data_IF_017288190758
#
_entry.id   IF_017288190758
#
_cell.length_a   1.000
_cell.length_b   1.000
_cell.length_c   1.000
_cell.angle_alpha   90.00
_cell.angle_beta   90.00
_cell.angle_gamma   90.00
#
_symmetry.space_group_name_H-M   'P 1'
#
loop_
_entity.id
_entity.type
_entity.pdbx_description
1 polymer ?
#
# COMPACT_ATOMS: atom_id res chain seq x y z
N UNK A 1 7.58 9.42 -73.22
CA UNK A 1 6.91 7.44 -73.66
C UNK A 1 5.79 6.93 -74.30
N UNK A 2 5.89 7.22 -75.81
CA UNK A 2 4.90 6.71 -77.12
C UNK A 2 3.96 7.65 -77.18
N UNK A 3 3.41 7.97 -78.26
CA UNK A 3 3.76 7.99 -79.77
C UNK A 3 4.05 8.86 -80.90
N UNK A 4 4.97 9.15 -82.20
CA UNK A 4 4.17 9.92 -82.70
C UNK A 4 3.60 8.97 -83.74
N UNK A 5 2.10 9.53 -84.83
CA UNK A 5 2.30 9.35 -85.58
C UNK A 5 1.66 10.14 -87.25
N UNK A 6 3.37 9.87 -88.05
CA UNK A 6 3.44 10.77 -89.28
C UNK A 6 2.84 9.66 -90.37
N UNK A 7 2.34 10.46 -91.03
CA UNK A 7 1.88 9.93 -92.58
C UNK A 7 1.23 11.10 -93.68
N UNK A 8 2.51 11.59 -94.43
CA UNK A 8 2.47 11.10 -95.73
C UNK A 8 1.37 10.91 -96.54
N UNK A 9 0.78 11.30 -97.82
CA UNK A 9 1.66 11.48 -99.03
C UNK A 9 0.92 12.59 -99.76
N UNK A 10 0.96 13.23 -100.81
CA UNK A 10 1.34 13.37 -102.40
C UNK A 10 -0.01 13.14 -103.09
N UNK A 11 -0.31 14.06 -104.29
CA UNK A 11 -0.03 14.69 -105.39
C UNK A 11 -0.71 15.79 -106.33
N UNK A 12 -0.42 16.57 -106.49
CA UNK A 12 -0.91 17.12 -107.89
C UNK A 12 -2.72 17.41 -108.23
N UNK A 13 -3.34 18.36 -108.86
CA UNK A 13 -3.49 19.09 -110.34
C UNK A 13 -3.94 20.26 -109.96
N UNK A 14 -3.73 20.68 -110.60
CA UNK A 14 -4.25 22.38 -111.26
C UNK A 14 -4.84 21.81 -112.56
N UNK A 15 -6.61 22.21 -112.29
CA UNK A 15 -7.38 22.66 -113.54
C UNK A 15 -8.13 23.44 -113.13
N UNK A 16 -8.52 24.25 -113.90
CA UNK A 16 -9.43 25.38 -113.19
C UNK A 16 -10.86 25.58 -112.94
N UNK A 17 -11.63 25.98 -112.26
CA UNK A 17 -12.92 26.16 -112.41
C UNK A 17 -12.75 27.39 -111.60
N UNK A 18 -12.67 28.61 -112.78
CA UNK A 18 -13.45 29.88 -112.33
C UNK A 18 -14.90 29.92 -112.36
N UNK A 19 -15.44 29.40 -111.26
CA UNK A 19 -16.64 29.14 -110.83
C UNK A 19 -16.74 30.82 -109.99
N UNK A 20 -17.01 31.95 -110.20
CA UNK A 20 -17.56 33.12 -109.76
C UNK A 20 -19.02 33.32 -109.14
N UNK A 21 -18.74 32.22 -107.66
CA UNK A 21 -19.86 32.19 -106.90
C UNK A 21 -19.92 33.97 -106.92
N UNK A 22 -20.71 34.69 -106.88
CA UNK A 22 -21.43 35.58 -106.12
C UNK A 22 -21.28 35.74 -104.43
N UNK A 23 -20.04 35.96 -103.81
CA UNK A 23 -20.03 36.09 -102.57
C UNK A 23 -21.43 36.95 -102.14
N UNK A 24 -22.00 36.72 -101.82
CA UNK A 24 -23.40 37.20 -100.96
C UNK A 24 -22.56 38.10 -99.97
N UNK A 25 -22.75 39.57 -99.82
CA UNK A 25 -22.08 40.11 -98.55
C UNK A 25 -22.46 39.62 -97.10
N UNK A 26 -23.77 39.55 -97.19
CA UNK A 26 -24.16 38.79 -96.16
C UNK A 26 -23.38 37.59 -95.51
N UNK A 27 -23.13 36.63 -96.15
CA UNK A 27 -22.11 35.36 -95.69
C UNK A 27 -20.92 35.67 -94.80
N UNK A 28 -19.95 36.67 -95.98
CA UNK A 28 -18.85 37.51 -95.12
C UNK A 28 -19.28 38.27 -93.67
N UNK A 29 -20.27 38.83 -93.52
CA UNK A 29 -20.76 39.56 -92.17
C UNK A 29 -20.89 38.30 -91.35
N UNK A 30 -21.98 37.23 -91.54
CA UNK A 30 -22.46 36.07 -91.12
C UNK A 30 -20.80 35.32 -90.47
N UNK A 31 -19.85 35.26 -91.13
CA UNK A 31 -18.65 34.59 -90.69
C UNK A 31 -17.68 35.55 -89.83
N UNK A 32 -17.71 36.55 -90.49
CA UNK A 32 -17.31 37.18 -89.10
C UNK A 32 -18.17 37.21 -87.33
N UNK A 33 -19.05 37.63 -87.73
CA UNK A 33 -20.21 37.43 -86.26
C UNK A 33 -20.08 36.50 -86.01
N UNK A 34 -20.02 35.50 -86.58
CA UNK A 34 -19.63 33.86 -86.14
C UNK A 34 -18.80 33.49 -85.30
N UNK A 35 -17.37 33.99 -85.88
CA UNK A 35 -16.01 34.22 -85.41
C UNK A 35 -16.01 35.23 -83.95
N UNK A 36 -17.00 36.31 -84.05
CA UNK A 36 -16.91 36.83 -82.69
C UNK A 36 -17.35 36.65 -81.52
N UNK A 37 -18.89 35.97 -82.24
CA UNK A 37 -19.28 35.37 -81.09
C UNK A 37 -18.93 33.98 -80.63
N UNK A 38 -17.92 33.20 -81.60
CA UNK A 38 -16.89 32.50 -80.77
C UNK A 38 -16.01 33.00 -79.68
N UNK A 39 -15.67 33.56 -80.14
CA UNK A 39 -14.64 34.08 -79.37
C UNK A 39 -15.17 34.83 -78.33
N UNK A 40 -16.25 35.84 -78.53
CA UNK A 40 -17.31 36.31 -76.92
C UNK A 40 -17.29 35.07 -76.36
N UNK A 41 -18.08 33.89 -77.09
CA UNK A 41 -18.17 32.46 -76.07
C UNK A 41 -17.27 32.02 -75.22
N UNK A 42 -16.66 32.07 -75.95
CA UNK A 42 -14.81 31.80 -75.33
C UNK A 42 -14.81 31.80 -74.41
N UNK A 43 -14.32 33.64 -74.18
CA UNK A 43 -14.22 34.43 -73.00
C UNK A 43 -15.20 34.74 -71.89
N UNK A 44 -16.90 34.17 -72.55
CA UNK A 44 -17.73 33.85 -70.87
C UNK A 44 -17.27 32.96 -70.47
N UNK A 45 -16.86 32.03 -71.30
CA UNK A 45 -16.76 30.61 -70.64
C UNK A 45 -15.67 31.00 -69.32
N UNK A 46 -14.51 31.33 -70.27
CA UNK A 46 -13.54 31.49 -69.72
C UNK A 46 -13.83 32.16 -67.79
N UNK A 47 -14.43 33.46 -67.97
CA UNK A 47 -15.09 34.36 -66.64
C UNK A 47 -15.54 33.72 -66.11
N UNK A 48 -16.86 32.40 -66.80
CA UNK A 48 -18.07 31.75 -65.78
C UNK A 48 -16.69 30.93 -64.88
N UNK A 49 -16.18 30.13 -65.58
CA UNK A 49 -15.00 29.34 -64.86
C UNK A 49 -13.74 30.06 -64.00
N UNK A 50 -13.68 31.23 -64.20
CA UNK A 50 -12.68 32.35 -62.89
C UNK A 50 -13.74 32.64 -61.90
N UNK A 51 -15.15 32.83 -62.45
CA UNK A 51 -16.28 33.28 -61.21
C UNK A 51 -16.41 32.17 -60.18
N UNK A 52 -17.01 30.69 -61.18
CA UNK A 52 -17.14 29.62 -60.49
C UNK A 52 -15.97 29.18 -59.29
N UNK A 53 -14.92 29.89 -59.91
CA UNK A 53 -13.36 29.35 -59.12
C UNK A 53 -13.41 30.37 -57.75
N UNK A 54 -13.78 31.68 -57.99
CA UNK A 54 -14.15 32.45 -56.99
C UNK A 54 -14.99 32.50 -55.84
N UNK A 55 -16.20 32.06 -56.26
CA UNK A 55 -17.30 31.37 -55.78
C UNK A 55 -16.92 30.04 -54.91
N UNK A 56 -16.21 28.72 -55.70
CA UNK A 56 -15.86 27.80 -54.54
C UNK A 56 -14.74 28.48 -53.46
N UNK A 57 -13.50 28.83 -53.81
CA UNK A 57 -13.51 29.88 -52.89
C UNK A 57 -13.73 30.52 -51.60
N UNK A 58 -14.85 31.22 -52.04
CA UNK A 58 -15.44 32.06 -51.01
C UNK A 58 -16.23 30.88 -49.93
N UNK A 59 -16.80 29.88 -50.75
CA UNK A 59 -18.02 29.06 -50.15
C UNK A 59 -16.84 28.74 -48.88
N UNK A 60 -15.69 28.05 -49.46
CA UNK A 60 -15.12 27.40 -48.44
C UNK A 60 -14.48 28.22 -47.75
N UNK A 61 -13.88 29.10 -47.57
CA UNK A 61 -13.25 30.35 -46.62
C UNK A 61 -14.81 30.95 -46.16
N UNK A 62 -15.57 31.22 -46.05
CA UNK A 62 -16.74 31.16 -45.55
C UNK A 62 -17.23 30.17 -44.58
N UNK A 63 -17.24 28.94 -45.09
CA UNK A 63 -17.25 27.73 -44.19
C UNK A 63 -16.32 27.54 -42.74
N UNK A 64 -14.94 27.63 -43.56
CA UNK A 64 -13.75 27.88 -42.57
C UNK A 64 -14.12 28.56 -41.31
N UNK A 65 -14.62 30.26 -41.76
CA UNK A 65 -15.04 31.44 -40.65
C UNK A 65 -15.60 30.72 -40.18
N UNK A 66 -16.56 29.95 -40.39
CA UNK A 66 -18.04 29.41 -39.65
C UNK A 66 -17.61 28.48 -38.51
N UNK A 67 -16.42 27.86 -38.77
CA UNK A 67 -15.99 26.59 -38.06
C UNK A 67 -14.97 26.88 -37.03
N UNK A 68 -14.31 28.04 -37.64
CA UNK A 68 -13.59 28.99 -36.83
C UNK A 68 -14.21 30.36 -35.52
N UNK A 69 -15.52 30.27 -35.71
CA UNK A 69 -16.20 31.00 -35.07
C UNK A 69 -17.41 30.09 -33.81
N UNK A 70 -17.65 28.88 -34.09
CA UNK A 70 -18.04 27.85 -33.89
C UNK A 70 -16.71 27.37 -32.65
N UNK A 71 -15.94 26.90 -32.69
CA UNK A 71 -14.95 26.73 -32.08
C UNK A 71 -14.51 28.11 -31.27
N UNK A 72 -14.44 29.54 -31.30
CA UNK A 72 -14.22 30.55 -30.74
C UNK A 72 -15.55 30.57 -29.33
N UNK A 73 -16.54 30.45 -30.02
CA UNK A 73 -17.38 30.15 -29.56
C UNK A 73 -17.79 28.99 -28.21
N UNK A 74 -17.72 27.84 -28.34
CA UNK A 74 -16.91 26.45 -27.56
C UNK A 74 -15.86 27.02 -26.74
N UNK A 75 -14.93 27.29 -27.02
CA UNK A 75 -13.49 28.02 -26.29
C UNK A 75 -14.37 28.69 -25.15
N UNK A 76 -14.79 30.22 -25.65
CA UNK A 76 -15.45 31.12 -25.08
C UNK A 76 -16.17 30.66 -23.64
N UNK A 77 -17.37 29.78 -24.13
CA UNK A 77 -18.56 29.34 -22.97
C UNK A 77 -17.13 27.98 -22.17
N UNK A 78 -16.57 27.27 -22.90
CA UNK A 78 -15.52 26.40 -21.83
C UNK A 78 -14.97 27.63 -20.78
N UNK A 79 -14.30 28.30 -21.24
CA UNK A 79 -13.57 29.15 -20.40
C UNK A 79 -14.46 29.74 -19.62
N UNK A 80 -15.54 30.41 -19.65
CA UNK A 80 -16.60 31.22 -18.44
C UNK A 80 -17.22 30.23 -17.64
N UNK A 81 -17.38 28.73 -17.96
CA UNK A 81 -17.92 27.98 -17.41
C UNK A 81 -16.46 27.41 -16.08
N UNK A 82 -15.70 27.39 -16.79
CA UNK A 82 -14.56 27.09 -16.14
C UNK A 82 -14.03 28.30 -14.74
N UNK A 83 -14.04 29.58 -15.05
CA UNK A 83 -13.77 30.68 -14.56
C UNK A 83 -15.25 30.21 -13.05
N UNK A 84 -16.14 30.26 -13.58
CA UNK A 84 -16.90 29.78 -12.79
C UNK A 84 -17.01 29.05 -11.59
N UNK A 85 -16.44 27.68 -12.52
CA UNK A 85 -16.37 26.44 -11.14
C UNK A 85 -15.03 26.84 -9.73
N UNK A 86 -14.00 27.28 -11.19
CA UNK A 86 -13.09 28.19 -10.18
C UNK A 86 -13.21 28.79 -9.12
N UNK A 87 -13.64 30.02 -9.43
CA UNK A 87 -14.44 30.97 -8.61
C UNK A 87 -15.45 30.38 -7.38
N UNK A 88 -16.45 29.56 -7.57
CA UNK A 88 -16.82 28.81 -6.72
C UNK A 88 -16.08 27.94 -5.95
N UNK A 89 -15.14 26.89 -6.41
CA UNK A 89 -14.03 26.89 -5.87
C UNK A 89 -13.39 27.54 -4.39
N UNK A 90 -13.11 28.31 -4.89
CA UNK A 90 -12.15 29.59 -4.17
C UNK A 90 -13.24 29.90 -3.02
N UNK A 91 -14.18 30.11 -3.31
CA UNK A 91 -15.53 30.90 -2.04
C UNK A 91 -15.80 29.66 -1.41
N UNK A 92 -16.18 28.50 -1.84
CA UNK A 92 -16.26 27.79 -1.09
C UNK A 92 -15.78 26.45 -0.49
N UNK A 93 -14.78 25.69 -1.77
CA UNK A 93 -13.91 24.53 -0.80
C UNK A 93 -12.78 24.72 -0.27
N UNK A 94 -12.08 26.03 -0.48
CA UNK A 94 -10.91 26.57 -0.15
C UNK A 94 -11.34 27.17 1.51
N UNK A 95 -12.28 28.07 1.99
CA UNK A 95 -12.92 28.33 3.17
C UNK A 95 -12.84 26.91 3.81
N UNK A 96 -14.00 26.04 3.34
CA UNK A 96 -13.93 24.99 4.04
C UNK A 96 -12.76 23.89 4.48
N UNK A 97 -11.63 23.60 3.19
CA UNK A 97 -10.77 23.05 3.66
C UNK A 97 -9.82 23.61 4.48
N UNK A 98 -9.72 25.12 4.77
CA UNK A 98 -9.01 26.01 6.09
C UNK A 98 -9.88 25.33 7.64
N UNK A 99 -11.02 25.59 7.27
CA UNK A 99 -11.91 25.38 8.59
C UNK A 99 -11.51 23.56 9.43
N UNK A 100 -11.68 22.64 8.40
CA UNK A 100 -11.12 21.38 8.17
C UNK A 100 -9.49 20.91 9.01
N UNK A 101 -8.75 22.33 8.28
CA UNK A 101 -7.50 22.04 8.57
C UNK A 101 -6.98 22.73 10.27
N UNK A 102 -8.31 23.78 10.65
CA UNK A 102 -8.34 24.15 11.54
C UNK A 102 -8.51 23.63 13.18
N UNK A 103 -9.46 22.63 12.32
CA UNK A 103 -10.26 21.84 13.56
C UNK A 103 -9.61 20.53 13.59
N UNK A 104 -8.59 19.98 12.99
CA UNK A 104 -7.54 19.11 12.76
C UNK A 104 -6.39 19.25 13.32
N UNK A 105 -6.23 20.35 13.80
CA UNK A 105 -5.21 21.31 14.27
C UNK A 105 -5.26 21.50 15.62
N UNK A 106 -6.72 21.23 16.04
CA UNK A 106 -7.34 21.81 17.42
C UNK A 106 -7.19 20.17 17.85
N UNK A 107 -7.78 19.62 16.92
CA UNK A 107 -7.47 18.24 18.01
C UNK A 107 -6.24 17.16 17.98
N UNK A 108 -5.01 18.07 17.48
CA UNK A 108 -4.47 17.52 17.39
C UNK A 108 -3.56 17.91 18.87
N UNK A 109 -3.55 19.02 19.12
CA UNK A 109 -3.72 20.00 19.98
C UNK A 109 -3.53 19.48 21.14
N UNK A 110 -4.94 19.25 21.20
CA UNK A 110 -5.67 18.21 22.34
C UNK A 110 -5.06 17.06 22.57
N UNK A 111 -4.82 16.12 21.81
CA UNK A 111 -4.21 15.01 21.61
C UNK A 111 -2.69 15.30 22.03
N UNK A 112 -1.64 16.16 21.89
CA UNK A 112 -0.19 16.25 22.48
C UNK A 112 -0.39 17.10 23.84
N UNK A 113 -2.05 17.11 24.45
CA UNK A 113 -2.04 17.81 26.12
C UNK A 113 -1.96 16.51 26.40
N UNK A 114 -3.52 15.21 26.31
CA UNK A 114 -3.46 14.65 26.86
C UNK A 114 -2.91 13.17 27.07
N UNK A 115 -2.27 13.30 25.43
CA UNK A 115 -1.01 12.28 25.80
C UNK A 115 -0.19 11.84 26.64
N UNK A 116 0.72 12.95 27.62
CA UNK A 116 1.50 12.63 28.36
C UNK A 116 0.65 11.93 29.49
N UNK A 117 -0.22 12.71 29.75
CA UNK A 117 -1.38 12.27 31.04
C UNK A 117 -1.58 10.64 30.76
N UNK A 118 -2.05 10.70 29.58
CA UNK A 118 -2.31 8.60 29.12
C UNK A 118 -1.22 8.12 29.39
N UNK A 119 0.36 8.81 29.36
CA UNK A 119 1.47 8.27 28.92
C UNK A 119 1.83 7.31 30.76
N UNK A 120 1.98 8.61 31.62
CA UNK A 120 2.10 8.83 32.87
C UNK A 120 1.09 7.52 33.54
N UNK A 121 -0.28 7.53 33.40
CA UNK A 121 -1.28 6.48 33.80
C UNK A 121 -1.17 5.21 33.08
N UNK A 122 -0.39 4.71 32.06
CA UNK A 122 0.02 3.58 31.57
C UNK A 122 1.42 3.27 32.24
N UNK A 123 2.08 4.22 32.46
CA UNK A 123 3.89 3.44 33.24
C UNK A 123 3.08 3.31 35.03
N UNK A 124 2.22 4.18 35.48
CA UNK A 124 1.50 3.75 37.00
C UNK A 124 0.50 2.10 36.83
N UNK A 125 0.14 1.97 35.98
CA UNK A 125 -0.37 0.40 35.89
C UNK A 125 0.36 -0.44 35.76
N UNK A 126 1.33 -0.16 34.70
CA UNK A 126 2.90 -1.44 34.34
C UNK A 126 3.57 -1.52 35.87
N UNK A 127 3.99 -0.36 36.48
CA UNK A 127 4.28 -0.94 37.86
C UNK A 127 3.21 -1.39 38.55
N UNK A 128 1.86 -0.75 38.68
CA UNK A 128 1.42 -1.71 39.49
C UNK A 128 0.90 -3.34 39.60
N UNK A 129 0.80 -3.27 37.91
CA UNK A 129 0.99 -5.17 37.29
C UNK A 129 2.52 -5.92 37.61
N UNK A 130 3.35 -5.18 37.30
CA UNK A 130 4.82 -5.59 37.76
C UNK A 130 4.95 -6.14 39.62
N UNK A 131 4.70 -4.90 40.22
CA UNK A 131 4.64 -5.32 41.73
C UNK A 131 3.89 -6.29 41.87
N UNK A 132 2.48 -6.19 41.22
CA UNK A 132 1.37 -7.60 41.60
C UNK A 132 1.65 -9.05 41.22
N UNK A 133 2.77 -9.10 40.26
CA UNK A 133 3.41 -10.23 39.34
C UNK A 133 4.65 -10.72 40.52
N UNK A 134 5.54 -9.94 41.02
CA UNK A 134 6.58 -9.96 42.23
C UNK A 134 5.68 -10.41 43.49
N UNK A 135 4.68 -10.02 43.92
CA UNK A 135 3.93 -10.77 44.80
C UNK A 135 3.53 -12.16 44.54
N UNK A 136 2.93 -12.24 43.34
CA UNK A 136 2.68 -13.11 43.17
C UNK A 136 3.51 -14.53 42.45
N UNK A 137 4.75 -14.15 42.30
CA UNK A 137 5.98 -14.99 42.59
C UNK A 137 6.21 -15.55 43.79
N UNK A 138 6.21 -14.66 44.65
CA UNK A 138 6.52 -15.01 46.12
C UNK A 138 5.75 -15.57 47.12
N UNK A 139 4.20 -15.85 46.15
CA UNK A 139 3.23 -16.03 46.87
C UNK A 139 3.48 -17.87 46.22
N UNK A 140 3.74 -18.02 44.69
CA UNK A 140 4.12 -18.68 44.38
C UNK A 140 5.04 -19.90 45.00
N UNK A 141 6.32 -19.31 45.33
CA UNK A 141 7.78 -19.89 45.91
C UNK A 141 7.04 -20.16 47.25
N UNK A 142 6.10 -19.59 48.22
CA UNK A 142 5.85 -19.78 49.61
C UNK A 142 4.64 -20.96 49.32
N UNK A 143 4.25 -20.77 48.50
CA UNK A 143 2.79 -22.09 48.03
C UNK A 143 3.24 -23.70 47.60
N UNK A 144 4.30 -23.24 46.97
CA UNK A 144 5.44 -24.35 46.34
C UNK A 144 5.92 -24.79 47.98
N UNK A 145 6.88 -24.49 48.21
CA UNK A 145 7.63 -24.58 50.07
C UNK A 145 6.41 -25.44 50.85
N UNK A 146 4.74 -24.63 50.93
CA UNK A 146 3.88 -25.25 51.67
C UNK A 146 3.61 -26.65 51.07
N UNK A 147 3.39 -26.46 49.83
CA UNK A 147 2.75 -27.92 49.38
C UNK A 147 4.15 -29.02 48.99
N UNK A 148 5.17 -28.77 49.25
CA UNK A 148 6.69 -29.67 49.09
C UNK A 148 6.34 -31.30 50.48
N UNK A 149 6.48 -32.43 50.54
CA UNK A 149 6.03 -33.25 51.17
C UNK A 149 6.79 -32.97 52.73
N UNK A 150 6.18 -33.44 53.69
CA UNK A 150 6.64 -33.18 55.14
C UNK A 150 8.18 -33.25 54.86
N UNK A 151 8.18 -34.64 54.59
CA UNK A 151 9.82 -35.55 54.27
C UNK A 151 10.78 -35.01 53.90
N UNK A 152 10.38 -34.50 52.24
CA UNK A 152 11.18 -33.66 51.96
C UNK A 152 11.37 -32.50 52.39
N UNK A 153 10.35 -31.68 52.83
CA UNK A 153 11.00 -30.40 53.78
C UNK A 153 11.61 -30.65 55.08
N UNK A 154 11.89 -31.85 55.69
CA UNK A 154 12.59 -31.95 56.86
C UNK A 154 13.83 -32.35 56.42
N UNK A 155 14.22 -33.05 55.01
CA UNK A 155 15.77 -33.37 54.46
C UNK A 155 16.29 -32.18 53.92
N UNK A 156 15.31 -31.07 53.76
CA UNK A 156 15.84 -29.78 53.26
C UNK A 156 16.28 -28.97 54.45
N UNK A 157 15.64 -29.16 55.32
CA UNK A 157 16.24 -27.96 56.79
C UNK A 157 17.13 -28.50 57.66
N UNK A 158 17.45 -30.22 57.44
CA UNK A 158 18.44 -30.66 57.65
C UNK A 158 19.55 -30.33 57.07
N UNK A 159 19.56 -30.80 55.80
CA UNK A 159 20.83 -30.18 54.55
C UNK A 159 21.25 -29.68 53.91
N UNK A 160 20.11 -28.31 53.97
CA UNK A 160 20.29 -27.00 53.37
C UNK A 160 20.27 -26.35 54.16
N UNK A 161 20.94 -24.92 54.44
CA UNK A 161 21.25 -23.92 54.96
C UNK A 161 20.16 -22.81 54.77
N UNK A 162 19.70 -22.70 53.15
CA UNK A 162 18.73 -22.19 52.73
C UNK A 162 16.90 -21.82 52.72
N UNK A 163 16.54 -22.65 53.68
CA UNK A 163 15.13 -23.01 54.32
C UNK A 163 14.71 -21.77 54.77
N UNK A 164 13.39 -20.59 54.48
CA UNK A 164 12.82 -19.97 55.27
C UNK A 164 12.00 -20.21 56.37
N UNK A 165 12.78 -20.66 57.13
CA UNK A 165 12.11 -21.31 58.78
C UNK A 165 12.63 -20.30 59.81
N UNK A 166 12.36 -20.17 60.65
CA UNK A 166 13.10 -19.38 61.97
C UNK A 166 14.25 -20.42 62.24
N UNK A 167 15.23 -19.51 62.65
CA UNK A 167 16.32 -20.41 63.35
C UNK A 167 15.91 -21.55 64.25
N UNK A 168 15.70 -20.74 65.07
CA UNK A 168 14.93 -22.16 66.38
C UNK A 168 14.31 -23.25 65.70
N UNK A 169 13.41 -23.40 64.77
CA UNK A 169 12.84 -24.49 64.02
C UNK A 169 13.93 -25.56 63.40
N UNK A 170 15.00 -25.02 62.83
CA UNK A 170 16.09 -25.24 62.25
C UNK A 170 17.16 -26.24 63.13
N UNK A 171 17.38 -25.17 64.56
CA UNK A 171 17.97 -26.09 65.71
C UNK A 171 17.72 -27.28 66.26
N UNK A 172 16.12 -26.71 66.59
CA UNK A 172 15.07 -28.18 66.83
C UNK A 172 14.78 -29.46 65.74
N UNK A 173 14.93 -29.28 64.68
CA UNK A 173 15.20 -30.22 63.80
C UNK A 173 16.21 -31.25 64.05
N UNK A 174 17.63 -30.38 63.87
CA UNK A 174 18.58 -30.59 63.90
C UNK A 174 19.27 -31.26 65.11
N UNK A 175 18.74 -31.23 66.10
CA UNK A 175 19.19 -31.73 67.29
C UNK A 175 18.06 -33.10 67.67
N UNK A 176 16.87 -32.96 67.17
CA UNK A 176 16.43 -34.23 66.71
C UNK A 176 16.59 -35.11 66.15
N UNK A 177 17.62 -34.73 65.41
CA UNK A 177 18.05 -35.86 64.25
C UNK A 177 20.06 -36.13 64.99
N UNK A 178 20.31 -35.35 65.31
CA UNK A 178 21.16 -36.30 66.37
C UNK A 178 21.15 -37.20 67.23
N UNK A 179 20.17 -36.68 68.06
CA UNK A 179 19.09 -37.32 69.13
C UNK A 179 18.87 -38.58 68.59
N UNK A 180 17.93 -38.95 68.11
CA UNK A 180 17.60 -40.08 67.17
C UNK A 180 19.16 -40.99 66.95
N UNK A 181 20.14 -40.48 65.83
CA UNK A 181 21.03 -41.31 65.55
C UNK A 181 21.87 -41.45 66.37
N UNK A 182 21.67 -41.11 68.05
CA UNK A 182 22.83 -41.49 69.52
C UNK A 182 22.02 -42.25 69.86
N UNK A 183 20.84 -42.58 69.99
CA UNK A 183 19.21 -43.38 70.29
C UNK A 183 20.02 -44.61 69.66
N UNK A 184 20.18 -44.24 68.26
CA UNK A 184 20.31 -45.81 67.46
C UNK A 184 21.24 -46.28 67.46
N UNK A 185 22.73 -45.74 67.49
CA UNK A 185 23.86 -46.11 68.09
C UNK A 185 23.77 -46.77 69.21
N UNK A 186 22.87 -46.35 70.38
CA UNK A 186 23.04 -46.48 71.55
C UNK A 186 22.36 -48.23 71.63
N UNK A 187 21.30 -48.19 71.01
CA UNK A 187 20.72 -49.38 70.78
C UNK A 187 21.54 -50.48 70.17
N UNK A 188 22.01 -49.96 69.09
CA UNK A 188 23.25 -50.72 68.18
C UNK A 188 24.07 -51.32 68.92
N UNK A 189 24.84 -50.18 69.87
CA UNK A 189 25.61 -50.60 70.72
C UNK A 189 25.03 -51.87 71.95
N UNK A 190 24.04 -51.59 72.49
CA UNK A 190 23.31 -52.43 73.54
C UNK A 190 23.67 -53.96 73.19
N UNK A 191 22.70 -53.76 71.55
CA UNK A 191 22.28 -55.38 70.89
C UNK A 191 23.62 -55.85 70.50
N UNK A 192 24.85 -55.14 70.40
CA UNK A 192 26.13 -55.60 69.99
C UNK A 192 26.61 -56.11 70.83
N UNK A 193 26.81 -55.91 71.87
CA UNK A 193 27.05 -55.95 73.71
C UNK A 193 26.54 -57.42 73.75
N UNK A 194 25.20 -57.39 73.68
CA UNK A 194 23.88 -58.19 73.67
C UNK A 194 24.61 -59.37 73.56
N UNK A 195 24.59 -59.89 72.18
CA UNK A 195 25.19 -60.26 71.10
C UNK A 195 26.55 -60.92 71.25
N UNK A 196 27.57 -60.15 71.55
CA UNK A 196 28.76 -60.34 72.42
C UNK A 196 29.05 -60.96 73.88
N UNK A 197 27.59 -60.93 74.72
CA UNK A 197 27.68 -61.62 75.96
C UNK A 197 27.10 -63.22 75.49
N UNK A 198 26.08 -63.22 74.26
CA UNK A 198 25.05 -64.46 74.14
C UNK A 198 26.34 -65.19 73.47
N UNK A 199 27.41 -64.94 72.86
CA UNK A 199 28.20 -65.58 72.19
C UNK A 199 29.50 -65.97 73.35
N UNK A 200 29.53 -64.93 74.29
CA UNK A 200 30.57 -65.37 75.08
C UNK A 200 29.74 -66.53 76.24
N UNK A 201 28.38 -66.58 76.42
CA UNK A 201 28.33 -67.35 77.11
C UNK A 201 27.75 -69.05 76.77
N UNK A 202 27.57 -68.91 74.84
CA UNK A 202 27.49 -69.63 74.51
C UNK A 202 29.18 -71.01 74.26
N UNK A 203 30.12 -69.94 74.48
CA UNK A 203 31.74 -70.81 74.66
C UNK A 203 31.04 -71.53 75.91
N UNK A 204 31.10 -71.10 77.17
CA UNK A 204 30.81 -71.32 78.29
C UNK A 204 30.16 -72.80 78.67
N UNK A 205 28.81 -72.81 77.79
CA UNK A 205 28.32 -73.95 78.14
C UNK A 205 28.45 -74.91 76.91
N UNK A 206 29.32 -74.42 75.97
CA UNK A 206 30.10 -75.76 74.95
C UNK A 206 31.35 -76.22 75.65
N UNK A 207 31.83 -75.67 76.16
CA UNK A 207 33.21 -76.28 77.08
C UNK A 207 32.43 -77.74 78.49
N UNK A 208 31.28 -77.01 78.78
CA UNK A 208 30.53 -77.80 79.64
C UNK A 208 29.79 -79.59 79.23
N UNK A 209 29.59 -79.75 77.83
CA UNK A 209 29.06 -80.85 77.17
C UNK A 209 30.11 -81.50 76.70
N UNK A 210 31.57 -81.22 76.25
CA UNK A 210 32.89 -81.81 76.25
C UNK A 210 34.00 -82.17 77.26
N UNK A 211 33.47 -82.94 78.76
CA UNK A 211 33.80 -83.78 79.52
C UNK A 211 33.29 -83.92 80.53
#
# INVERSE_FOLDING_TARGET
>A
MVLTVKSSEHLQSSAGQTSRSWQDPSVRVAERLEKVLKNVSKQAAVHESEMKDLESRLSENLSNFRAIDSLLGEAYNGLQRNTKRADRALQQQVPRMIDELEESQKVLNELTGTLPAVHTQVEGIRELYDSGREKARDLVVDLTWLNTEFYERWRLIVFTSSSPVSWRLKALMRTLFVVSFLLCFWISWIALGGAYRAHKHRLVWGEKLMS
#
